data_IF_280763837119
#
_entry.id   IF_280763837119
#
_cell.length_a   1.000
_cell.length_b   1.000
_cell.length_c   1.000
_cell.angle_alpha   90.00
_cell.angle_beta   90.00
_cell.angle_gamma   90.00
#
_symmetry.space_group_name_H-M   'P 1'
#
loop_
_entity.id
_entity.type
_entity.pdbx_description
1 polymer ?
#
# COMPACT_ATOMS: atom_id res chain seq x y z
N UNK A 1 26.60 -21.12 8.61
CA UNK A 1 26.23 -21.61 9.96
C UNK A 1 26.35 -23.30 9.56
N UNK A 2 26.21 -23.96 10.92
CA UNK A 2 26.06 -24.89 10.84
C UNK A 2 24.77 -25.36 10.47
N UNK A 3 24.07 -26.15 10.07
CA UNK A 3 22.60 -26.64 9.41
C UNK A 3 22.46 -27.58 10.40
N UNK A 4 20.82 -27.59 11.32
CA UNK A 4 20.75 -28.31 12.45
C UNK A 4 19.47 -28.84 12.65
N UNK A 5 19.14 -29.09 10.79
CA UNK A 5 17.70 -30.10 10.56
C UNK A 5 18.47 -30.88 9.18
N UNK A 6 17.79 -32.41 9.33
CA UNK A 6 18.09 -32.88 8.20
C UNK A 6 17.14 -33.21 7.02
N UNK A 7 16.21 -32.38 7.29
CA UNK A 7 14.87 -32.01 6.21
C UNK A 7 13.94 -31.06 6.36
N UNK A 8 13.46 -30.25 5.38
CA UNK A 8 12.74 -29.55 5.49
C UNK A 8 11.69 -29.52 4.23
N UNK A 9 10.34 -29.31 4.42
CA UNK A 9 9.66 -29.48 3.91
C UNK A 9 8.38 -28.12 3.54
N UNK A 10 8.58 -27.72 2.51
CA UNK A 10 7.79 -26.77 2.58
C UNK A 10 6.55 -27.13 2.18
N UNK A 11 5.62 -26.26 2.24
CA UNK A 11 3.98 -26.77 1.67
C UNK A 11 3.02 -25.17 1.23
N UNK A 12 2.63 -25.28 0.39
CA UNK A 12 1.83 -23.91 -0.06
C UNK A 12 0.29 -24.00 0.10
N UNK A 13 -0.56 -23.22 0.98
CA UNK A 13 -1.47 -22.76 0.92
C UNK A 13 -2.44 -21.85 0.63
N UNK A 14 -3.35 -22.25 -0.09
CA UNK A 14 -4.18 -20.94 -0.90
C UNK A 14 -4.77 -19.83 -0.66
N UNK A 15 -5.01 -19.94 0.85
CA UNK A 15 -5.37 -18.84 2.17
C UNK A 15 -4.41 -18.84 3.37
N UNK A 16 -5.05 -17.57 3.56
CA UNK A 16 -4.33 -17.57 5.10
C UNK A 16 -4.90 -18.04 6.06
N UNK A 17 -6.19 -18.42 5.77
CA UNK A 17 -6.83 -19.20 6.75
C UNK A 17 -6.90 -20.94 6.81
N UNK A 18 -6.29 -21.30 5.72
CA UNK A 18 -5.79 -22.92 6.11
C UNK A 18 -4.52 -22.52 6.29
N UNK A 19 -3.70 -21.33 6.13
CA UNK A 19 -1.69 -21.40 6.71
C UNK A 19 -2.30 -21.39 8.24
N UNK A 20 -3.21 -20.47 8.78
CA UNK A 20 -3.25 -20.30 10.20
C UNK A 20 -3.57 -21.76 10.79
N UNK A 21 -4.67 -22.38 10.45
CA UNK A 21 -5.20 -23.63 10.65
C UNK A 21 -3.54 -24.81 10.84
N UNK A 22 -2.88 -24.88 10.25
CA UNK A 22 -2.06 -25.80 9.74
C UNK A 22 -0.77 -25.71 10.58
N UNK A 23 -0.66 -23.89 10.76
CA UNK A 23 0.34 -24.04 12.04
C UNK A 23 -0.40 -24.32 13.37
N UNK A 24 -1.64 -23.74 13.53
CA UNK A 24 -2.24 -24.30 14.89
C UNK A 24 -2.21 -25.88 15.28
N UNK A 25 -2.72 -26.44 14.32
CA UNK A 25 -2.59 -28.00 14.28
C UNK A 25 -1.35 -28.69 14.31
N UNK A 26 -0.44 -27.72 13.99
CA UNK A 26 1.11 -28.70 13.63
C UNK A 26 1.58 -28.66 12.56
N UNK A 27 0.69 -29.33 11.74
CA UNK A 27 0.68 -29.94 10.33
C UNK A 27 2.04 -28.81 9.90
N UNK A 28 2.35 -27.96 10.48
CA UNK A 28 3.36 -26.94 9.94
C UNK A 28 4.25 -26.21 11.68
N UNK A 29 5.51 -26.49 11.33
CA UNK A 29 6.35 -26.05 12.42
C UNK A 29 6.82 -24.66 12.59
N UNK A 30 6.34 -23.79 11.10
CA UNK A 30 6.99 -22.18 10.76
C UNK A 30 6.46 -21.98 9.43
N UNK A 31 5.72 -20.61 9.85
CA UNK A 31 4.90 -20.33 8.79
C UNK A 31 5.81 -17.98 8.29
N UNK A 32 5.58 -17.75 6.83
CA UNK A 32 5.97 -16.34 6.40
C UNK A 32 4.43 -15.71 6.05
N UNK A 33 4.19 -14.69 6.14
CA UNK A 33 3.51 -14.14 5.60
C UNK A 33 1.51 -14.79 6.10
N UNK A 34 1.93 -14.69 7.51
CA UNK A 34 0.07 -15.05 8.21
C UNK A 34 -0.56 -13.20 8.02
N UNK A 35 -1.63 -13.58 8.08
CA UNK A 35 -2.20 -12.18 8.49
C UNK A 35 -2.10 -11.85 9.86
N UNK A 36 -2.86 -10.00 9.73
CA UNK A 36 -2.65 -9.57 10.73
C UNK A 36 -3.63 -9.77 11.89
N UNK A 37 -4.62 -10.10 11.57
CA UNK A 37 -5.70 -10.73 12.20
C UNK A 37 -5.45 -11.85 12.87
N UNK A 38 -4.50 -12.50 12.60
CA UNK A 38 -4.46 -13.67 13.05
C UNK A 38 -2.98 -13.81 13.86
N UNK A 39 -2.16 -12.42 14.18
CA UNK A 39 -1.41 -12.88 14.72
C UNK A 39 -2.17 -12.72 16.39
N UNK A 40 -2.53 -12.56 17.24
CA UNK A 40 -3.29 -12.24 18.78
C UNK A 40 -3.62 -13.72 18.97
N UNK A 41 -3.68 -14.86 17.57
CA UNK A 41 -3.93 -16.06 18.19
C UNK A 41 -2.26 -16.90 18.63
N UNK A 42 -1.17 -16.26 18.29
CA UNK A 42 0.02 -16.89 18.54
C UNK A 42 1.02 -15.95 19.75
N UNK A 43 0.48 -15.02 19.44
CA UNK A 43 1.35 -13.68 20.40
C UNK A 43 1.11 -14.40 21.95
N UNK A 44 0.05 -14.54 22.62
CA UNK A 44 -0.12 -14.64 23.80
C UNK A 44 0.29 -16.16 24.50
N UNK A 45 0.85 -16.88 23.36
CA UNK A 45 1.22 -18.72 23.51
C UNK A 45 2.81 -18.74 23.66
N UNK A 46 2.76 -19.45 24.62
CA UNK A 46 4.48 -19.83 25.12
C UNK A 46 4.94 -21.39 24.39
N UNK A 47 4.20 -21.74 23.19
CA UNK A 47 4.40 -22.87 22.26
C UNK A 47 5.10 -22.15 20.66
N UNK A 48 4.70 -20.52 20.49
CA UNK A 48 5.16 -19.62 19.22
C UNK A 48 5.82 -18.98 19.46
N UNK A 49 6.69 -18.65 18.79
CA UNK A 49 7.66 -17.14 18.59
C UNK A 49 7.14 -16.40 17.28
N UNK A 50 7.48 -15.21 17.85
CA UNK A 50 7.16 -14.31 16.31
C UNK A 50 8.36 -13.73 16.54
N UNK A 51 8.86 -13.58 14.76
CA UNK A 51 10.33 -13.04 14.90
C UNK A 51 9.71 -12.06 13.87
N UNK A 52 10.05 -10.54 14.09
CA UNK A 52 9.61 -9.64 13.09
C UNK A 52 10.65 -9.02 12.93
N UNK A 53 11.07 -8.39 11.51
CA UNK A 53 12.19 -7.29 11.25
C UNK A 53 12.13 -6.40 10.18
N UNK A 54 12.62 -5.08 9.88
CA UNK A 54 12.28 -4.17 9.02
C UNK A 54 12.68 -5.27 7.44
N UNK A 55 12.34 -4.66 6.67
CA UNK A 55 12.65 -4.85 5.18
C UNK A 55 12.54 -3.73 4.57
N UNK A 56 13.19 -3.94 3.06
CA UNK A 56 12.69 -2.79 2.32
C UNK A 56 11.37 -3.08 1.34
N UNK A 57 10.60 -4.03 2.03
CA UNK A 57 9.69 -3.91 0.90
C UNK A 57 8.79 -2.49 1.21
N UNK A 58 8.51 -1.91 0.06
CA UNK A 58 7.44 -0.30 -0.21
C UNK A 58 6.63 -0.46 -0.62
N UNK A 59 4.92 -0.22 -0.24
CA UNK A 59 3.54 -0.17 -1.04
C UNK A 59 3.86 1.54 -0.95
N UNK A 60 3.86 1.74 -2.59
CA UNK A 60 3.54 2.84 -3.19
C UNK A 60 2.66 3.07 -4.13
N UNK A 61 2.27 4.44 -4.70
CA UNK A 61 1.61 4.85 -5.56
C UNK A 61 2.17 5.23 -6.68
N UNK A 62 1.96 4.88 -7.68
CA UNK A 62 2.62 5.95 -9.05
C UNK A 62 0.89 6.66 -9.47
N UNK A 63 1.23 7.69 -9.98
CA UNK A 63 0.48 8.19 -10.97
C UNK A 63 0.25 8.65 -12.21
N UNK A 64 -1.11 7.75 -12.72
CA UNK A 64 -0.98 8.17 -14.02
C UNK A 64 -0.89 9.41 -14.78
N UNK A 65 0.69 9.69 -15.12
CA UNK A 65 0.71 11.42 -16.15
C UNK A 65 0.05 11.00 -17.26
N UNK A 66 -0.41 10.50 -18.03
CA UNK A 66 -1.50 10.74 -18.88
C UNK A 66 -2.66 10.76 -18.61
N UNK A 67 -3.49 10.48 -17.09
CA UNK A 67 -4.78 10.74 -16.84
C UNK A 67 -5.18 12.54 -16.52
N UNK A 68 -5.69 12.84 -17.46
CA UNK A 68 -6.24 14.32 -17.01
C UNK A 68 -6.16 14.29 -15.85
N UNK A 69 -6.92 13.96 -15.31
CA UNK A 69 -6.90 14.49 -13.43
C UNK A 69 -6.07 14.23 -12.70
N UNK A 70 -5.00 13.71 -13.20
CA UNK A 70 -3.55 13.71 -12.61
C UNK A 70 -2.52 14.35 -13.09
N UNK A 71 -2.84 15.16 -14.22
CA UNK A 71 -1.80 16.65 -14.66
C UNK A 71 -2.22 17.16 -13.35
N UNK A 72 -3.47 17.58 -12.65
CA UNK A 72 -3.59 18.74 -11.97
C UNK A 72 -2.08 18.26 -10.68
N UNK A 73 -1.41 19.05 -10.03
CA UNK A 73 -0.81 18.76 -9.96
C UNK A 73 -0.94 19.18 -7.85
N UNK A 74 -2.18 19.93 -7.77
CA UNK A 74 -2.66 19.88 -6.24
C UNK A 74 -3.63 18.68 -6.34
N UNK A 75 -4.21 17.91 -7.00
CA UNK A 75 -5.23 17.00 -7.07
C UNK A 75 -4.29 15.60 -6.86
N UNK A 76 -3.06 15.61 -6.97
CA UNK A 76 -2.18 14.76 -6.68
C UNK A 76 -1.93 14.99 -5.69
N UNK A 77 -1.76 16.24 -4.90
CA UNK A 77 -1.52 16.33 -3.89
C UNK A 77 -2.06 16.29 -2.55
N UNK A 78 -3.76 16.62 -2.73
CA UNK A 78 -4.57 16.10 -2.50
C UNK A 78 -5.14 14.97 -1.86
N UNK A 79 -4.98 13.89 -3.26
CA UNK A 79 -4.81 12.53 -3.08
C UNK A 79 -3.70 11.82 -1.81
N UNK A 80 -2.47 12.92 -1.93
CA UNK A 80 -1.29 12.07 -1.13
C UNK A 80 -1.65 12.43 0.67
N UNK A 81 -2.20 14.01 0.63
CA UNK A 81 -2.47 14.64 2.05
C UNK A 81 -3.77 13.69 2.67
N UNK A 82 -4.89 13.09 1.58
CA UNK A 82 -6.41 12.68 2.21
C UNK A 82 -5.78 11.27 2.50
N UNK A 83 -4.70 10.60 2.44
CA UNK A 83 -4.67 9.23 2.80
C UNK A 83 -3.48 9.16 3.90
N UNK A 84 -4.67 8.42 5.05
CA UNK A 84 -3.90 8.79 6.93
C UNK A 84 -2.97 7.60 6.81
N UNK A 85 -1.48 7.19 6.46
CA UNK A 85 -0.66 6.53 6.27
C UNK A 85 -0.31 5.78 8.18
N UNK A 86 -0.35 6.55 8.81
CA UNK A 86 -0.19 6.68 10.03
C UNK A 86 -1.33 5.81 10.46
N UNK A 87 -2.17 6.18 10.46
CA UNK A 87 -3.65 5.38 10.63
C UNK A 87 -3.85 4.02 10.04
N UNK A 88 -3.11 3.90 8.89
CA UNK A 88 -3.12 2.43 8.20
C UNK A 88 -2.45 1.48 8.85
N UNK A 89 -1.11 1.96 8.74
CA UNK A 89 0.08 1.43 9.26
C UNK A 89 -0.31 0.81 11.27
N UNK A 90 -0.86 1.37 11.55
CA UNK A 90 -0.93 1.73 13.37
C UNK A 90 -2.40 0.40 13.68
N UNK A 91 -3.62 1.03 12.99
CA UNK A 91 -4.81 0.32 13.04
C UNK A 91 -4.59 -1.03 12.22
N UNK A 92 -5.07 -0.88 11.03
CA UNK A 92 -5.05 -2.04 9.84
C UNK A 92 -4.19 -2.75 9.98
N UNK A 93 -2.61 -2.64 10.32
CA UNK A 93 -1.48 -3.30 9.73
C UNK A 93 -0.92 -3.55 11.58
N UNK A 94 -1.75 -3.11 12.48
CA UNK A 94 -1.70 -3.17 13.91
C UNK A 94 -0.30 -3.20 14.67
N UNK A 95 0.35 -1.84 13.85
CA UNK A 95 1.61 -1.63 14.11
C UNK A 95 2.75 -2.35 13.02
N UNK A 96 2.53 -3.16 12.55
CA UNK A 96 3.57 -4.17 11.27
C UNK A 96 4.12 -3.42 10.25
N UNK A 97 3.85 -2.24 10.42
CA UNK A 97 4.00 -1.55 9.37
C UNK A 97 4.85 -0.29 9.75
N UNK A 98 5.35 0.59 8.49
CA UNK A 98 5.92 1.84 9.33
C UNK A 98 5.70 3.00 7.82
N UNK A 99 4.60 4.15 8.16
CA UNK A 99 4.41 4.97 7.29
C UNK A 99 6.01 5.23 6.58
N UNK A 100 5.98 5.29 5.22
CA UNK A 100 7.14 5.55 4.29
C UNK A 100 7.36 6.81 4.26
N UNK A 101 8.41 7.25 4.37
CA UNK A 101 9.12 8.82 3.85
C UNK A 101 10.01 8.54 2.26
N UNK A 102 10.38 7.67 1.89
CA UNK A 102 11.14 7.43 1.20
C UNK A 102 11.12 5.67 0.42
N UNK A 103 11.72 5.62 -0.59
CA UNK A 103 11.46 4.32 -1.35
C UNK A 103 13.18 3.81 -0.24
N UNK A 104 13.13 3.73 -0.08
CA UNK A 104 14.60 3.39 0.77
C UNK A 104 14.76 3.37 2.35
N UNK A 105 14.16 3.34 3.71
CA UNK A 105 14.53 3.09 4.92
C UNK A 105 16.08 3.52 5.41
N UNK A 106 15.78 4.24 6.22
CA UNK A 106 16.98 4.66 6.84
C UNK A 106 18.00 3.78 7.82
N UNK A 107 17.53 2.28 7.67
CA UNK A 107 18.50 1.03 7.78
C UNK A 107 19.56 0.84 6.59
N UNK A 108 19.37 1.30 5.62
CA UNK A 108 20.41 1.68 4.25
C UNK A 108 20.71 2.82 4.49
N UNK A 109 22.35 2.55 4.15
CA UNK A 109 23.60 3.75 4.19
C UNK A 109 22.83 5.42 3.60
N UNK A 110 21.98 4.91 2.26
CA UNK A 110 21.39 5.68 1.41
C UNK A 110 19.43 5.90 1.62
N UNK A 111 19.66 5.37 2.78
CA UNK A 111 18.09 5.81 3.28
C UNK A 111 18.33 6.77 3.97
N UNK A 112 17.03 7.35 3.86
CA UNK A 112 17.21 8.78 4.49
C UNK A 112 15.61 9.31 4.91
N UNK A 113 15.45 9.30 6.33
CA UNK A 113 14.06 9.53 7.68
C UNK A 113 13.91 11.11 7.23
N UNK A 114 14.84 11.84 6.51
CA UNK A 114 14.80 13.80 6.61
C UNK A 114 14.03 14.02 5.47
N UNK A 115 13.91 12.93 4.64
CA UNK A 115 12.46 13.61 3.81
C UNK A 115 11.41 14.00 4.23
N UNK A 116 11.04 15.57 3.72
CA UNK A 116 10.04 15.81 3.77
C UNK A 116 8.72 15.06 2.81
N UNK A 117 8.19 14.78 3.88
CA UNK A 117 6.72 14.02 2.93
C UNK A 117 5.85 15.02 3.10
N UNK A 118 4.20 14.81 2.20
CA UNK A 118 3.33 15.29 2.12
C UNK A 118 2.97 14.46 3.71
N UNK A 119 2.44 15.30 5.10
CA UNK A 119 1.66 14.80 6.01
C UNK A 119 -0.02 14.31 5.81
N UNK A 120 -0.45 13.80 6.18
CA UNK A 120 -2.05 13.16 6.47
C UNK A 120 -2.66 14.67 6.77
N UNK A 121 -3.21 15.99 5.69
CA UNK A 121 -3.74 16.83 5.95
C UNK A 121 -5.44 16.87 5.09
N UNK A 122 -6.40 16.44 5.56
CA UNK A 122 -8.13 16.13 4.84
C UNK A 122 -7.99 17.67 4.62
N UNK A 123 -7.66 18.90 5.81
CA UNK A 123 -8.41 20.05 5.05
C UNK A 123 -7.43 21.01 4.64
N UNK A 124 -6.24 20.43 4.54
CA UNK A 124 -5.66 21.04 3.58
C UNK A 124 -5.60 20.47 1.91
N UNK A 125 -6.02 19.46 2.30
CA UNK A 125 -6.26 18.59 0.74
C UNK A 125 -7.61 19.57 0.35
N UNK A 126 -8.51 19.37 0.78
CA UNK A 126 -9.76 20.37 0.54
C UNK A 126 -9.35 21.60 0.12
N UNK A 127 -8.87 22.29 0.75
CA UNK A 127 -8.13 24.10 0.14
C UNK A 127 -7.53 23.64 -1.34
N UNK A 128 -6.56 22.64 -1.02
CA UNK A 128 -5.77 22.86 -2.87
C UNK A 128 -7.45 22.01 -3.53
N UNK A 129 -8.25 21.35 -3.71
CA UNK A 129 -8.96 20.59 -4.54
C UNK A 129 -9.96 21.56 -4.46
N UNK A 130 -10.33 23.04 -3.99
CA UNK A 130 -11.02 24.32 -4.04
C UNK A 130 -10.34 25.03 -5.16
N UNK A 131 -9.13 25.34 -4.99
CA UNK A 131 -7.92 25.93 -5.54
C UNK A 131 -8.02 25.53 -7.00
N UNK A 132 -8.21 24.27 -7.28
CA UNK A 132 -7.98 23.80 -8.57
C UNK A 132 -9.43 23.58 -9.35
N UNK A 133 -10.88 24.27 -8.85
CA UNK A 133 -12.05 24.77 -8.81
C UNK A 133 -12.73 23.24 -8.72
N UNK A 134 -12.44 22.74 -7.65
CA UNK A 134 -12.79 20.81 -7.39
C UNK A 134 -13.75 21.40 -6.20
N UNK A 135 -15.33 21.47 -6.01
CA UNK A 135 -16.12 21.97 -5.07
C UNK A 135 -17.42 20.81 -5.21
N UNK A 136 -17.91 20.57 -4.17
CA UNK A 136 -19.38 19.53 -4.12
C UNK A 136 -20.72 20.89 -4.47
N UNK A 137 -21.23 20.67 -5.63
CA UNK A 137 -21.65 21.76 -6.03
C UNK A 137 -23.11 20.91 -6.56
N UNK A 138 -23.66 19.44 -6.37
CA UNK A 138 -24.69 18.58 -6.46
C UNK A 138 -25.45 18.44 -4.80
N UNK A 139 -24.26 18.78 -3.84
CA UNK A 139 -24.78 18.23 -2.30
C UNK A 139 -24.25 16.82 -2.33
N UNK A 140 -23.79 15.95 -3.04
CA UNK A 140 -23.92 14.46 -3.00
C UNK A 140 -22.48 13.89 -2.41
N UNK A 141 -21.94 15.04 -1.72
CA UNK A 141 -20.63 14.69 -0.89
C UNK A 141 -19.07 14.50 -1.37
N UNK A 142 -19.33 14.61 -3.12
CA UNK A 142 -17.76 14.31 -3.73
C UNK A 142 -17.54 15.79 -4.73
N UNK A 143 -16.39 16.01 -4.64
CA UNK A 143 -16.53 17.29 -5.57
C UNK A 143 -16.42 17.28 -6.85
N UNK A 144 -16.76 17.91 -7.28
CA UNK A 144 -17.16 18.24 -8.89
C UNK A 144 -16.61 19.66 -9.52
N UNK A 145 -16.31 19.27 -11.15
CA UNK A 145 -15.74 20.82 -11.69
C UNK A 145 -16.44 20.68 -12.96
N UNK A 146 -17.14 21.54 -13.40
CA UNK A 146 -17.55 21.45 -14.99
C UNK A 146 -18.71 20.35 -15.20
N UNK A 147 -19.05 20.39 -14.22
CA UNK A 147 -20.19 18.99 -14.11
C UNK A 147 -19.83 17.44 -14.09
N UNK A 148 -18.56 17.03 -13.72
CA UNK A 148 -17.79 16.37 -13.64
C UNK A 148 -17.50 16.06 -12.41
N UNK A 149 -17.39 15.03 -11.73
CA UNK A 149 -17.23 14.33 -10.38
C UNK A 149 -15.67 14.17 -10.20
N UNK A 150 -14.74 14.09 -9.71
CA UNK A 150 -13.71 13.93 -9.06
C UNK A 150 -13.63 12.76 -8.97
N UNK A 151 -13.58 11.46 -9.49
CA UNK A 151 -13.05 9.74 -9.08
C UNK A 151 -12.07 9.60 -9.77
N UNK A 152 -11.20 8.63 -8.97
CA UNK A 152 -9.87 8.31 -9.39
C UNK A 152 -10.13 6.73 -9.37
N UNK A 153 -9.64 6.19 -10.78
CA UNK A 153 -9.71 4.96 -10.69
C UNK A 153 -8.18 4.36 -10.47
N UNK A 154 -8.29 3.45 -8.88
CA UNK A 154 -7.24 3.09 -8.22
C UNK A 154 -7.20 1.20 -8.60
N UNK A 155 -5.88 0.93 -9.58
CA UNK A 155 -5.55 -0.25 -9.87
C UNK A 155 -4.45 -0.55 -8.84
N UNK A 156 -5.25 -1.74 -8.10
CA UNK A 156 -3.90 -2.74 -7.25
C UNK A 156 -4.08 -4.26 -7.32
N UNK A 157 -3.50 -5.21 -6.36
CA UNK A 157 -3.64 -6.65 -6.93
C UNK A 157 -4.16 -7.52 -5.87
N UNK A 158 -4.71 -8.49 -5.53
CA UNK A 158 -5.26 -9.16 -4.47
C UNK A 158 -3.79 -10.19 -3.64
N UNK A 159 -2.91 -10.77 -4.75
CA UNK A 159 -1.75 -11.22 -3.96
C UNK A 159 -0.85 -10.79 -2.72
N UNK A 160 -1.23 -9.62 -2.36
CA UNK A 160 -0.46 -9.38 -0.89
C UNK A 160 -1.93 -8.90 -0.48
N UNK A 161 -1.59 -9.47 1.46
CA UNK A 161 -2.57 -9.18 2.17
C UNK A 161 -3.08 -7.46 2.12
N UNK A 162 -2.07 -6.80 1.99
CA UNK A 162 -2.17 -5.23 2.68
C UNK A 162 -2.71 -4.68 1.72
N UNK A 163 -2.82 -4.95 0.22
CA UNK A 163 -2.88 -4.25 -0.85
C UNK A 163 -4.26 -3.90 -0.89
N UNK A 164 -5.20 -4.90 -0.71
CA UNK A 164 -7.25 -4.22 -0.94
C UNK A 164 -7.48 -3.65 0.39
N UNK A 165 -6.70 -3.90 1.33
CA UNK A 165 -6.95 -3.05 2.55
C UNK A 165 -6.67 -2.03 3.14
N UNK A 166 -5.32 -1.56 1.98
CA UNK A 166 -4.87 -0.30 1.71
C UNK A 166 -6.04 0.31 0.39
N UNK A 167 -6.13 -0.43 -0.56
CA UNK A 167 -7.25 0.25 -1.03
C UNK A 167 -8.12 0.67 -0.52
N UNK A 168 -9.55 -0.08 0.07
CA UNK A 168 -10.24 -0.08 0.57
C UNK A 168 -10.27 0.86 2.02
N UNK A 169 -9.52 1.26 2.75
CA UNK A 169 -8.87 2.03 3.53
C UNK A 169 -8.30 3.72 2.54
N UNK A 170 -7.85 4.09 1.88
CA UNK A 170 -7.38 4.88 1.17
C UNK A 170 -8.90 5.54 0.61
N UNK A 171 -10.02 4.66 -0.02
CA UNK A 171 -11.54 4.80 -0.98
C UNK A 171 -12.19 5.83 0.08
N UNK A 172 -11.92 5.18 1.53
CA UNK A 172 -12.40 5.58 2.70
C UNK A 172 -12.18 7.07 3.04
N UNK A 173 -10.69 7.12 2.88
CA UNK A 173 -10.28 8.77 3.69
C UNK A 173 -10.37 9.76 2.64
N UNK A 174 -10.39 8.95 1.66
CA UNK A 174 -10.44 10.07 0.28
C UNK A 174 -11.77 10.34 0.45
N UNK A 175 -12.50 10.12 0.28
CA UNK A 175 -13.96 10.25 0.44
C UNK A 175 -14.35 11.36 1.57
N UNK A 176 -13.94 11.08 2.42
CA UNK A 176 -13.72 12.52 3.55
C UNK A 176 -13.65 13.75 3.06
N UNK A 177 -12.66 13.63 2.46
CA UNK A 177 -12.02 14.66 1.29
C UNK A 177 -12.51 15.32 -0.13
N UNK A 178 -14.37 14.31 -0.18
CA UNK A 178 -14.51 14.06 -1.73
C UNK A 178 -14.38 13.70 -2.77
N UNK A 179 -13.76 13.18 -2.79
CA UNK A 179 -12.68 12.08 -3.95
C UNK A 179 -13.74 10.88 -4.21
N UNK A 180 -14.22 10.47 -4.72
CA UNK A 180 -14.52 8.88 -5.41
C UNK A 180 -13.78 8.40 -5.59
N UNK A 181 -13.25 6.96 -5.44
CA UNK A 181 -12.47 6.08 -5.76
C UNK A 181 -12.98 4.71 -5.93
N UNK A 182 -12.50 4.46 -7.18
CA UNK A 182 -13.03 3.40 -8.46
C UNK A 182 -11.97 2.22 -7.83
N UNK A 183 -12.10 1.27 -7.11
CA UNK A 183 -10.82 0.49 -6.82
C UNK A 183 -11.09 -0.92 -7.77
N UNK A 184 -10.00 -1.21 -8.76
CA UNK A 184 -9.79 -2.33 -9.19
C UNK A 184 -8.81 -3.32 -9.16
N UNK A 185 -9.23 -3.93 -7.99
CA UNK A 185 -8.35 -5.08 -7.31
C UNK A 185 -8.30 -6.36 -8.47
N UNK A 186 -7.45 -6.35 -9.11
CA UNK A 186 -7.30 -7.60 -9.94
C UNK A 186 -6.01 -8.39 -9.78
N UNK A 187 -6.18 -9.72 -10.34
CA UNK A 187 -5.16 -10.95 -10.81
C UNK A 187 -4.31 -9.84 -11.96
N UNK A 188 -4.70 -9.27 -12.61
CA UNK A 188 -4.18 -8.62 -14.39
C UNK A 188 -3.89 -7.44 -14.34
N UNK A 189 -3.69 -7.00 -12.96
CA UNK A 189 -3.71 -5.84 -12.77
C UNK A 189 -2.15 -5.54 -13.91
N UNK A 190 -1.29 -6.22 -14.63
CA UNK A 190 -0.12 -6.02 -15.07
C UNK A 190 -0.56 -5.26 -16.63
N UNK A 191 -1.79 -6.49 -17.01
CA UNK A 191 -2.05 -5.77 -18.77
C UNK A 191 -2.83 -4.08 -18.38
N UNK A 192 -3.58 -4.08 -16.85
CA UNK A 192 -4.36 -2.64 -16.91
C UNK A 192 -3.30 -2.00 -16.93
N UNK A 193 -2.16 -2.03 -16.36
CA UNK A 193 -0.74 -0.80 -15.72
C UNK A 193 0.09 -0.91 -17.34
N UNK A 194 -0.31 -1.49 -18.20
CA UNK A 194 0.68 -1.47 -19.40
C UNK A 194 -0.58 -0.62 -20.43
N UNK A 195 -1.71 -0.77 -19.97
CA UNK A 195 -2.70 0.38 -21.14
C UNK A 195 -3.23 1.03 -20.35
N UNK A 196 -2.61 1.66 -19.37
CA UNK A 196 -2.50 2.67 -18.40
C UNK A 196 -4.53 3.44 -18.24
N UNK A 197 -4.60 1.93 -17.86
CA UNK A 197 -6.15 1.97 -17.22
C UNK A 197 -6.63 1.75 -15.68
N UNK A 198 -5.66 2.97 -15.47
CA UNK A 198 -6.03 3.60 -13.84
C UNK A 198 -5.56 5.00 -13.99
N UNK A 199 -5.79 5.40 -12.80
CA UNK A 199 -5.11 6.61 -12.15
C UNK A 199 -4.22 6.98 -11.10
N UNK A 200 -4.06 6.02 -10.25
CA UNK A 200 -3.66 5.60 -9.15
C UNK A 200 -3.06 4.11 -9.53
N UNK A 201 -2.22 3.58 -9.68
CA UNK A 201 -1.29 1.89 -9.75
C UNK A 201 -0.76 2.06 -7.90
N UNK A 202 -1.64 0.99 -7.15
CA UNK A 202 -0.51 1.11 -5.93
C UNK A 202 0.07 -0.27 -5.87
N UNK A 203 1.44 -0.32 -5.99
CA UNK A 203 2.14 -1.87 -6.03
C UNK A 203 2.75 -1.87 -4.82
N UNK A 204 3.49 -3.37 -4.34
CA UNK A 204 4.71 -3.05 -3.64
C UNK A 204 5.97 -3.98 -4.38
N UNK A 205 7.16 -3.44 -4.10
CA UNK A 205 8.24 -3.70 -4.07
C UNK A 205 9.02 -3.91 -3.27
N UNK A 206 10.39 -4.70 -3.28
CA UNK A 206 11.40 -5.10 -2.16
C UNK A 206 12.30 -3.83 -2.96
N UNK A 207 12.29 -2.91 -2.78
CA UNK A 207 13.32 -1.49 -3.03
C UNK A 207 14.73 -2.02 -3.63
N UNK A 208 15.14 -2.10 -2.60
CA UNK A 208 16.71 -3.17 -3.11
C UNK A 208 16.87 -4.32 -2.43
N UNK A 209 16.53 -5.47 -3.13
CA UNK A 209 16.83 -6.61 -2.96
C UNK A 209 17.97 -7.33 -2.62
N UNK A 210 19.22 -7.06 -3.01
CA UNK A 210 20.43 -7.08 -3.12
C UNK A 210 21.00 -6.02 -1.94
N UNK A 211 20.20 -5.20 -1.36
CA UNK A 211 21.25 -3.96 -0.88
C UNK A 211 21.70 -2.76 -1.71
N UNK A 212 21.10 -3.16 -3.14
CA UNK A 212 21.74 -1.87 -4.27
C UNK A 212 20.16 -0.95 -4.52
N UNK A 213 20.52 0.25 -4.97
CA UNK A 213 19.31 1.06 -4.89
C UNK A 213 19.03 1.40 -6.80
N UNK A 214 19.63 0.60 -7.54
CA UNK A 214 19.63 0.45 -8.65
C UNK A 214 18.42 -0.07 -9.29
N UNK A 215 18.00 -1.26 -8.42
CA UNK A 215 17.06 -2.05 -8.81
C UNK A 215 15.72 -1.37 -8.60
N UNK A 216 15.15 -0.22 -7.47
CA UNK A 216 14.30 0.26 -7.87
C UNK A 216 13.68 1.58 -8.81
N UNK A 217 15.02 2.18 -8.85
CA UNK A 217 15.36 3.06 -10.23
C UNK A 217 14.90 2.51 -11.90
N UNK A 218 15.69 1.75 -11.89
CA UNK A 218 15.44 0.68 -13.55
C UNK A 218 14.15 0.19 -13.20
N UNK A 219 13.48 -0.36 -12.32
CA UNK A 219 11.99 -1.00 -12.15
C UNK A 219 11.25 -0.19 -12.08
N UNK A 220 11.01 1.13 -11.81
CA UNK A 220 10.19 2.15 -11.72
C UNK A 220 10.04 4.14 -12.08
N UNK A 221 11.46 4.25 -12.70
CA UNK A 221 11.99 5.58 -12.79
C UNK A 221 12.30 5.25 -14.21
N UNK A 222 13.12 4.72 -14.45
CA UNK A 222 13.55 4.53 -16.08
C UNK A 222 12.70 3.87 -16.70
N UNK A 223 12.36 4.63 -17.97
CA UNK A 223 11.68 3.99 -19.10
C UNK A 223 12.04 2.85 -20.27
N UNK A 224 11.73 1.62 -19.60
CA UNK A 224 12.96 0.62 -20.79
C UNK A 224 12.06 0.58 -22.14
#
# INVERSE_FOLDING_TARGET
GEVKVDKVTVKSFADGSALTAALQTGDIQGTYGLQYDNYPLFENNSDYTINSCATSRCFFGQFNMDSEIMQDQNVRKAVEMGIDKDGFCSVIMQGRGVPAKAAFPSSFSYGNDAVETVSYDPDGAKKLLEESGWTDTDGDGYVDKDGQKLSINWLTYPNRLEQPKLAEYAQSTLKDIGIEVNVNNTADHATYAKNGDFDVYVSSLTTAPTGDPEYFFTSTVVSG
#
